data_IF_576812719493
#
_entry.id   IF_576812719493
#
_cell.length_a   1.000
_cell.length_b   1.000
_cell.length_c   1.000
_cell.angle_alpha   90.00
_cell.angle_beta   90.00
_cell.angle_gamma   90.00
#
_symmetry.space_group_name_H-M   'P 1'
#
loop_
_entity.id
_entity.type
_entity.pdbx_description
1 polymer ?
#
# COMPACT_ATOMS: atom_id res chain seq x y z
N UNK A 1 22.70 3.42 22.20
CA UNK A 1 22.36 4.04 20.71
C UNK A 1 22.16 2.19 20.23
N UNK A 2 23.37 1.63 19.72
CA UNK A 2 23.79 0.97 19.09
C UNK A 2 22.64 -0.57 19.66
N UNK A 3 22.26 -0.80 21.14
CA UNK A 3 21.29 -1.68 21.88
C UNK A 3 19.94 -1.66 21.71
N UNK A 4 19.26 -0.41 21.12
CA UNK A 4 18.91 0.17 21.43
C UNK A 4 18.14 -0.12 19.44
N UNK A 5 19.07 0.45 18.86
CA UNK A 5 18.73 -0.19 17.16
C UNK A 5 18.89 -1.63 17.12
N UNK A 6 19.72 -2.68 17.78
CA UNK A 6 19.67 -3.96 17.22
C UNK A 6 18.03 -4.24 17.98
N UNK A 7 17.68 -3.59 19.14
CA UNK A 7 16.23 -3.87 19.98
C UNK A 7 15.13 -4.09 19.04
N UNK A 8 15.20 -2.79 17.73
CA UNK A 8 14.49 -3.18 16.67
C UNK A 8 14.14 -3.51 15.69
N UNK A 9 15.79 -4.22 15.80
CA UNK A 9 15.93 -5.46 14.49
C UNK A 9 15.37 -7.11 14.89
N UNK A 10 15.86 -6.88 16.32
CA UNK A 10 15.02 -7.94 16.38
C UNK A 10 13.59 -8.34 17.10
N UNK A 11 13.16 -9.33 17.76
CA UNK A 11 11.67 -9.66 18.60
C UNK A 11 12.27 -8.99 19.96
N UNK A 12 13.47 -8.81 20.77
CA UNK A 12 13.51 -8.08 21.73
C UNK A 12 12.78 -8.16 22.94
N UNK A 13 12.31 -7.59 23.69
CA UNK A 13 11.75 -8.04 25.49
C UNK A 13 10.11 -7.49 24.41
N UNK A 14 9.98 -7.31 23.21
CA UNK A 14 8.73 -7.56 22.70
C UNK A 14 7.48 -8.90 22.85
N UNK A 15 8.19 -9.77 22.92
CA UNK A 15 7.56 -10.85 23.31
C UNK A 15 6.90 -11.03 24.48
N UNK A 16 6.94 -10.35 25.30
CA UNK A 16 6.62 -9.96 26.72
C UNK A 16 4.99 -9.03 26.74
N UNK A 17 4.90 -8.33 26.09
CA UNK A 17 4.24 -7.52 25.98
C UNK A 17 2.56 -7.67 25.33
N UNK A 18 1.31 -7.36 25.51
CA UNK A 18 0.64 -7.76 25.36
C UNK A 18 0.13 -6.68 24.09
N UNK A 19 -0.24 -7.34 23.07
CA UNK A 19 -0.65 -6.84 21.92
C UNK A 19 -1.98 -5.49 21.94
N UNK A 20 -2.71 -6.00 23.09
CA UNK A 20 -3.89 -5.57 23.07
C UNK A 20 -4.71 -5.48 24.23
N UNK A 21 -5.21 -4.48 24.81
CA UNK A 21 -5.92 -3.87 25.73
C UNK A 21 -7.00 -4.55 26.25
N UNK A 22 -7.35 -5.45 25.40
CA UNK A 22 -8.66 -6.54 25.54
C UNK A 22 -9.31 -7.30 24.96
N UNK A 23 -8.47 -7.91 23.93
CA UNK A 23 -8.57 -9.22 22.82
C UNK A 23 -7.99 -9.99 23.35
N UNK A 24 -8.85 -11.30 23.98
CA UNK A 24 -7.68 -12.51 24.18
C UNK A 24 -7.64 -12.92 22.48
N UNK A 25 -6.53 -12.45 21.90
CA UNK A 25 -5.70 -13.41 20.70
C UNK A 25 -5.60 -14.88 21.27
N UNK A 26 -6.19 -16.02 20.77
CA UNK A 26 -6.11 -17.11 20.76
C UNK A 26 -5.01 -17.92 20.69
N UNK A 27 -4.47 -17.23 19.74
CA UNK A 27 -3.19 -17.75 18.90
C UNK A 27 -2.17 -16.24 19.20
N UNK A 28 -0.97 -16.72 20.29
CA UNK A 28 0.07 -15.79 20.91
C UNK A 28 1.27 -15.93 19.82
N UNK A 29 1.09 -15.78 18.74
CA UNK A 29 1.77 -15.38 17.28
C UNK A 29 2.35 -14.52 17.49
N UNK A 30 2.93 -13.95 18.44
CA UNK A 30 3.30 -11.90 18.13
C UNK A 30 4.81 -12.09 16.95
N UNK A 31 4.16 -12.50 16.04
CA UNK A 31 5.38 -12.20 14.83
C UNK A 31 5.81 -11.16 13.77
N UNK A 32 4.62 -10.33 14.02
CA UNK A 32 4.24 -8.83 13.01
C UNK A 32 4.73 -7.74 13.95
N UNK A 33 5.50 -7.00 12.87
CA UNK A 33 5.79 -5.29 13.32
C UNK A 33 5.50 -4.44 12.05
N UNK A 34 4.87 -3.45 12.30
CA UNK A 34 5.05 -2.41 11.26
C UNK A 34 6.17 -1.59 11.78
N UNK A 35 7.24 -1.94 10.44
CA UNK A 35 8.38 -0.25 10.35
C UNK A 35 8.41 0.96 10.16
N UNK A 36 6.60 1.42 9.70
CA UNK A 36 5.91 3.10 9.45
C UNK A 36 5.45 3.62 10.57
N UNK A 37 5.00 2.62 11.10
CA UNK A 37 4.28 3.41 12.63
C UNK A 37 5.11 3.18 13.67
N UNK A 38 4.88 4.86 14.80
CA UNK A 38 5.67 4.91 15.67
C UNK A 38 5.55 3.25 16.75
N UNK A 39 4.52 2.80 16.78
CA UNK A 39 4.33 1.63 17.46
C UNK A 39 5.57 0.84 17.27
N UNK A 40 6.14 0.06 17.86
CA UNK A 40 7.11 -0.97 18.01
C UNK A 40 6.73 -2.31 18.48
N UNK A 41 5.49 -2.48 18.88
CA UNK A 41 5.48 -3.56 18.98
C UNK A 41 4.92 -4.95 18.11
N UNK A 42 5.21 -5.95 19.01
CA UNK A 42 4.67 -7.23 18.19
C UNK A 42 3.30 -7.44 18.06
N UNK A 43 2.67 -7.73 16.84
CA UNK A 43 0.95 -7.79 16.68
C UNK A 43 1.21 -9.42 16.31
N UNK A 44 -0.01 -10.03 16.96
CA UNK A 44 -0.62 -11.05 16.06
C UNK A 44 -1.64 -10.71 14.70
N UNK A 45 -1.57 -11.83 13.52
CA UNK A 45 -1.88 -11.45 12.56
C UNK A 45 -3.48 -10.62 12.24
N UNK A 46 -4.45 -10.50 13.34
CA UNK A 46 -5.62 -10.60 13.20
C UNK A 46 -5.23 -8.31 14.08
N UNK A 47 -4.48 -8.69 14.79
CA UNK A 47 -4.41 -7.02 15.57
C UNK A 47 -3.71 -6.12 14.70
N UNK A 48 -2.53 -6.91 13.87
CA UNK A 48 -1.86 -5.77 12.94
C UNK A 48 -2.57 -5.32 11.96
N UNK A 49 -3.71 -6.25 11.13
CA UNK A 49 -5.01 -5.42 10.43
C UNK A 49 -5.74 -4.78 11.09
N UNK A 50 -6.21 -5.10 12.30
CA UNK A 50 -6.97 -3.81 12.74
C UNK A 50 -6.14 -2.55 12.67
N UNK A 51 -5.14 -2.65 13.22
CA UNK A 51 -4.76 -1.27 13.45
C UNK A 51 -4.36 -0.67 12.13
N UNK A 52 -3.89 -1.86 11.17
CA UNK A 52 -3.60 -0.64 9.98
C UNK A 52 -5.00 -0.48 8.85
N UNK A 53 -5.91 -0.44 9.79
CA UNK A 53 -7.11 -0.30 8.41
C UNK A 53 -7.19 0.60 8.04
N UNK A 54 -7.07 1.56 8.56
CA UNK A 54 -6.70 3.39 8.13
C UNK A 54 -5.35 4.09 7.40
N UNK A 55 -4.39 2.96 7.36
CA UNK A 55 -3.34 3.16 6.68
C UNK A 55 -2.73 2.16 6.02
N UNK A 56 -3.60 1.94 4.79
CA UNK A 56 -2.99 0.40 4.03
C UNK A 56 -1.77 1.06 3.11
N UNK A 57 -0.60 1.93 2.86
CA UNK A 57 0.63 1.88 2.85
C UNK A 57 1.31 1.86 3.57
N UNK A 58 1.43 1.57 5.23
CA UNK A 58 2.33 1.00 5.91
C UNK A 58 3.43 -0.54 5.52
N UNK A 59 4.35 -0.07 6.03
CA UNK A 59 5.15 -1.30 5.68
C UNK A 59 5.48 -2.45 6.67
N UNK A 60 4.77 -3.49 6.94
CA UNK A 60 4.79 -4.54 7.72
C UNK A 60 6.57 -6.00 7.55
N UNK A 61 6.86 -6.33 8.86
CA UNK A 61 7.20 -7.25 8.80
C UNK A 61 6.84 -8.36 9.05
N UNK A 62 7.46 -9.77 9.08
CA UNK A 62 6.92 -10.83 9.59
C UNK A 62 8.00 -11.76 10.37
N UNK A 63 8.49 -12.05 11.41
CA UNK A 63 9.25 -12.36 12.31
C UNK A 63 9.70 -14.23 11.42
N UNK A 64 10.07 -14.40 10.86
CA UNK A 64 10.45 -16.37 10.21
C UNK A 64 10.77 -16.87 11.19
N UNK A 65 11.68 -16.76 11.80
CA UNK A 65 12.40 -17.44 13.17
C UNK A 65 14.01 -16.94 13.21
N UNK A 66 14.03 -16.24 11.76
CA UNK A 66 15.61 -15.99 12.04
C UNK A 66 15.94 -13.96 11.88
N UNK A 67 15.43 -13.77 10.87
CA UNK A 67 14.79 -12.85 10.20
C UNK A 67 13.64 -11.79 9.89
N UNK A 68 13.63 -10.62 10.32
CA UNK A 68 12.13 -9.92 9.66
C UNK A 68 12.30 -10.21 8.45
N UNK A 69 11.13 -10.67 7.60
CA UNK A 69 11.17 -10.35 6.23
C UNK A 69 10.01 -9.80 5.69
N UNK A 70 10.03 -9.07 4.65
CA UNK A 70 8.73 -7.89 4.36
C UNK A 70 7.52 -8.79 3.99
N UNK A 71 6.32 -8.67 4.29
CA UNK A 71 5.21 -8.89 4.12
C UNK A 71 3.95 -7.63 3.77
N UNK A 72 3.45 -7.95 2.87
CA UNK A 72 2.45 -7.24 2.44
C UNK A 72 0.83 -7.21 3.27
N UNK A 73 0.35 -6.00 3.25
CA UNK A 73 -1.11 -6.39 4.20
C UNK A 73 -2.08 -7.10 3.62
N UNK A 74 -1.77 -6.97 2.41
CA UNK A 74 -3.10 -7.86 1.55
C UNK A 74 -2.53 -9.01 1.96
N UNK A 75 -0.99 -9.93 1.90
CA UNK A 75 -1.31 -11.08 1.79
C UNK A 75 -1.55 -11.54 3.62
N UNK A 76 -2.10 -10.58 4.19
CA UNK A 76 -2.47 -10.76 5.63
C UNK A 76 -3.84 -10.88 6.02
N UNK A 77 -4.52 -10.21 4.60
CA UNK A 77 -6.04 -10.06 4.28
C UNK A 77 -6.58 -8.71 4.88
N UNK A 78 -6.17 -7.41 4.96
CA UNK A 78 -6.26 -6.54 4.64
C UNK A 78 -6.65 -5.98 3.65
N UNK A 79 -8.06 -5.67 3.25
CA UNK A 79 -8.33 -4.70 2.37
C UNK A 79 -9.02 -3.28 2.36
N UNK A 80 -8.61 -2.58 1.69
CA UNK A 80 -8.87 -1.32 1.86
C UNK A 80 -10.27 -1.06 0.98
N UNK A 81 -11.39 -0.44 1.90
CA UNK A 81 -12.66 -0.17 0.78
C UNK A 81 -12.24 1.87 0.61
N UNK A 82 -13.01 1.82 -0.69
CA UNK A 82 -12.94 3.44 -1.02
C UNK A 82 -14.53 3.38 -1.35
N UNK A 83 -15.50 4.85 -1.41
CA UNK A 83 -16.63 5.32 -1.53
C UNK A 83 -17.53 4.92 0.17
N UNK A 84 -17.06 5.32 0.98
CA UNK A 84 -17.86 5.40 2.55
C UNK A 84 -17.15 6.03 3.46
N UNK A 85 -17.03 6.70 3.96
CA UNK A 85 -16.80 7.34 5.58
C UNK A 85 -15.58 6.27 5.66
N UNK A 86 -14.49 6.69 6.48
CA UNK A 86 -13.72 5.61 7.06
C UNK A 86 -14.80 5.02 8.36
N UNK A 87 -14.23 3.75 8.19
CA UNK A 87 -15.05 2.78 9.21
C UNK A 87 -16.50 2.11 9.02
N UNK A 88 -16.78 2.57 7.64
CA UNK A 88 -18.13 2.13 7.42
C UNK A 88 -18.07 0.80 6.77
N UNK A 89 -18.73 -0.18 6.75
CA UNK A 89 -18.43 -1.19 6.01
C UNK A 89 -19.81 -0.97 4.95
N UNK A 90 -19.43 -1.66 3.61
CA UNK A 90 -19.74 -1.42 2.33
C UNK A 90 -20.52 -2.55 2.43
N UNK A 91 -21.92 -2.55 2.03
CA UNK A 91 -22.84 -3.99 1.81
C UNK A 91 -23.05 -4.60 0.48
N UNK A 92 -22.19 -3.50 -0.66
CA UNK A 92 -21.64 -4.04 -1.82
C UNK A 92 -20.25 -3.98 -2.27
N UNK A 93 -19.81 -4.55 -1.82
CA UNK A 93 -18.14 -4.39 -1.69
C UNK A 93 -18.21 -5.23 -3.30
N UNK A 94 -17.45 -4.29 -4.22
CA UNK A 94 -16.74 -4.75 -5.71
C UNK A 94 -15.41 -4.65 -5.54
N UNK A 95 -14.29 -5.42 -5.06
CA UNK A 95 -13.12 -5.82 -5.67
C UNK A 95 -12.07 -5.24 -6.66
N UNK A 96 -11.24 -4.70 -6.77
CA UNK A 96 -10.53 -4.13 -7.43
C UNK A 96 -9.66 -5.03 -8.34
N UNK A 97 -9.89 -5.19 -9.26
CA UNK A 97 -8.89 -5.79 -10.43
C UNK A 97 -8.40 -6.92 -10.17
N UNK A 98 -8.70 -8.33 -9.98
CA UNK A 98 -8.23 -9.13 -9.37
C UNK A 98 -8.01 -9.25 -7.92
N UNK A 99 -8.32 -8.43 -7.20
CA UNK A 99 -8.13 -8.01 -5.59
C UNK A 99 -6.48 -7.58 -6.18
N UNK A 100 -6.00 -6.77 -6.24
CA UNK A 100 -4.73 -6.10 -6.88
C UNK A 100 -4.92 -4.80 -7.39
N UNK A 101 -4.26 -3.85 -6.62
CA UNK A 101 -4.24 -2.29 -6.82
C UNK A 101 -3.13 -1.79 -6.25
N UNK A 102 -2.32 -1.02 -6.89
CA UNK A 102 -1.23 -0.17 -6.63
C UNK A 102 -1.50 1.09 -5.77
N UNK A 103 -0.67 1.19 -4.79
CA UNK A 103 -0.88 3.08 -4.53
C UNK A 103 0.71 3.42 -3.80
N UNK A 104 0.93 4.25 -4.87
CA UNK A 104 2.31 4.98 -4.54
C UNK A 104 2.24 6.17 -3.11
N UNK A 105 2.80 5.95 -2.43
CA UNK A 105 2.82 7.16 -1.71
C UNK A 105 4.06 7.31 -0.92
N UNK A 106 4.57 8.03 -0.16
CA UNK A 106 5.96 8.55 0.38
C UNK A 106 6.98 7.98 0.49
N UNK A 107 6.59 6.29 0.97
CA UNK A 107 7.05 5.30 1.67
C UNK A 107 7.65 4.18 0.68
N UNK A 108 7.03 4.18 -0.39
CA UNK A 108 7.20 3.44 -1.40
C UNK A 108 6.02 2.76 -2.30
N UNK A 109 6.00 1.53 -3.10
CA UNK A 109 4.75 1.06 -4.14
C UNK A 109 4.53 0.27 -3.43
N UNK A 110 3.18 0.43 -3.45
CA UNK A 110 2.24 -0.82 -2.04
C UNK A 110 1.24 -1.39 -3.28
N UNK A 111 1.18 -2.90 -3.23
CA UNK A 111 0.24 -3.47 -3.97
C UNK A 111 -0.40 -3.58 -2.46
N UNK A 112 -1.82 -3.78 -2.74
CA UNK A 112 -2.91 -3.92 -1.72
C UNK A 112 -3.92 -4.62 -2.10
N UNK A 113 -5.08 -4.60 -1.81
CA UNK A 113 -6.42 -5.85 -1.89
C UNK A 113 -7.45 -3.90 -1.99
N UNK A 114 -8.00 -3.70 -2.57
CA UNK A 114 -8.68 -2.46 -2.39
C UNK A 114 -10.60 -2.89 -3.22
N UNK A 115 -11.11 -2.14 -2.37
CA UNK A 115 -12.96 -2.47 -2.45
C UNK A 115 -12.91 -1.08 -3.23
N UNK A 116 -14.16 -1.39 -4.12
CA UNK A 116 -14.87 -0.33 -4.46
C UNK A 116 -16.50 -0.38 -3.87
N UNK A 117 -17.32 0.72 -3.81
CA UNK A 117 -18.28 0.55 -3.07
C UNK A 117 -19.14 0.82 -4.54
N UNK A 118 -20.55 -0.11 -4.33
CA UNK A 118 -21.16 -0.26 -6.01
C UNK A 118 -22.30 0.12 -5.16
N UNK A 119 -22.70 0.86 -3.95
CA UNK A 119 -23.87 1.01 -3.36
C UNK A 119 -24.60 2.64 -3.74
N UNK A 120 -24.02 3.05 -4.67
CA UNK A 120 -24.21 4.02 -5.43
C UNK A 120 -24.36 3.89 -6.71
N UNK A 121 -25.74 4.52 -7.70
CA UNK A 121 -25.35 3.74 -8.95
C UNK A 121 -25.01 5.46 -9.49
N UNK A 122 -23.90 5.14 -10.43
CA UNK A 122 -22.75 6.19 -11.47
C UNK A 122 -22.14 7.04 -10.68
N UNK A 123 -21.54 6.66 -9.67
CA UNK A 123 -20.24 6.72 -8.78
C UNK A 123 -19.05 6.34 -9.85
N UNK A 124 -18.27 7.29 -10.14
CA UNK A 124 -17.05 6.90 -11.01
C UNK A 124 -15.89 6.18 -10.10
N UNK A 125 -15.59 5.31 -10.15
CA UNK A 125 -14.52 4.70 -9.38
C UNK A 125 -12.60 5.91 -8.99
N UNK A 126 -12.85 6.70 -10.10
CA UNK A 126 -12.38 7.83 -10.01
C UNK A 126 -12.65 8.50 -9.16
N UNK A 127 -13.76 8.75 -9.09
CA UNK A 127 -14.51 9.39 -7.97
C UNK A 127 -14.41 9.21 -6.35
N UNK A 128 -14.77 7.77 -6.30
CA UNK A 128 -14.26 7.13 -5.01
C UNK A 128 -12.96 7.38 -4.76
N UNK A 129 -12.12 7.31 -5.52
CA UNK A 129 -10.41 7.30 -5.31
C UNK A 129 -10.04 8.73 -4.54
N UNK A 130 -10.64 9.33 -5.07
CA UNK A 130 -10.36 11.24 -4.93
C UNK A 130 -10.60 11.19 -3.65
N UNK A 131 -12.21 11.22 -3.19
CA UNK A 131 -12.53 10.94 -1.76
C UNK A 131 -12.07 10.69 -0.93
N UNK A 132 -10.96 9.82 -0.74
CA UNK A 132 -9.81 9.26 -0.15
C UNK A 132 -8.44 10.09 -0.64
N UNK A 133 -8.43 11.15 -1.03
CA UNK A 133 -7.17 11.96 -1.43
C UNK A 133 -5.84 10.97 -2.41
N UNK A 134 -6.59 9.79 -3.19
CA UNK A 134 -6.02 9.11 -3.95
C UNK A 134 -6.11 9.42 -5.22
N UNK A 135 -5.24 10.15 -6.13
CA UNK A 135 -5.35 10.28 -7.63
C UNK A 135 -5.11 9.44 -8.35
N UNK A 136 -5.94 8.94 -9.36
CA UNK A 136 -5.88 7.79 -10.18
C UNK A 136 -5.36 8.20 -11.38
N UNK A 137 -4.46 7.14 -11.63
CA UNK A 137 -3.72 6.90 -13.18
C UNK A 137 -4.35 7.07 -13.77
N UNK A 138 -5.86 6.71 -14.61
CA UNK A 138 -6.71 6.57 -15.54
C UNK A 138 -8.09 6.78 -14.90
N UNK A 139 -9.29 7.41 -15.90
CA UNK A 139 -9.99 7.77 -15.14
C UNK A 139 -11.02 6.50 -15.31
N UNK A 140 -11.74 5.69 -16.45
CA UNK A 140 -12.13 4.68 -16.55
C UNK A 140 -12.06 3.56 -15.61
N UNK A 141 -10.95 2.68 -15.49
CA UNK A 141 -10.16 1.63 -14.93
C UNK A 141 -9.01 1.71 -14.40
N UNK A 142 -8.82 2.46 -13.08
CA UNK A 142 -7.98 3.00 -12.38
C UNK A 142 -6.84 1.81 -11.81
N UNK A 143 -6.43 0.97 -12.17
CA UNK A 143 -5.39 -0.36 -11.65
C UNK A 143 -4.38 0.42 -10.90
N UNK A 144 -4.03 1.97 -10.71
CA UNK A 144 -2.83 2.73 -9.77
C UNK A 144 -3.87 4.00 -9.45
N UNK A 145 -3.01 4.68 -8.16
CA UNK A 145 -3.48 5.52 -7.68
C UNK A 145 -2.32 6.19 -6.87
N UNK A 146 -2.00 7.47 -6.87
CA UNK A 146 -0.88 8.08 -5.87
C UNK A 146 -2.13 9.17 -5.08
N UNK A 147 -1.18 8.52 -3.36
CA UNK A 147 -1.49 9.33 -2.64
C UNK A 147 -1.19 11.15 -2.74
N UNK A 148 -2.18 11.70 -2.15
CA UNK A 148 -1.85 13.73 -2.18
C UNK A 148 -0.48 13.74 -1.57
N UNK A 149 -0.07 13.07 -0.45
CA UNK A 149 1.17 13.76 -0.35
C UNK A 149 2.51 12.81 -1.29
N UNK A 150 2.45 12.11 -1.35
CA UNK A 150 3.64 11.95 -2.53
C UNK A 150 3.48 12.74 -3.62
N UNK A 151 1.94 13.47 -4.39
CA UNK A 151 2.29 14.03 -5.24
C UNK A 151 2.73 15.67 -4.47
N UNK A 152 2.80 15.97 -3.46
CA UNK A 152 2.97 16.76 -2.66
C UNK A 152 4.68 17.23 -2.30
N UNK A 153 4.72 15.91 -2.01
CA UNK A 153 6.52 15.74 -1.70
C UNK A 153 7.11 15.67 -3.21
N UNK A 154 6.46 15.16 -4.23
CA UNK A 154 7.32 15.36 -5.59
C UNK A 154 7.06 16.58 -6.24
N UNK A 155 6.24 17.43 -6.30
CA UNK A 155 6.28 18.82 -6.75
C UNK A 155 7.64 19.50 -5.66
N UNK A 156 7.36 19.57 -4.31
CA UNK A 156 9.01 20.12 -3.51
C UNK A 156 9.96 19.61 -3.80
N UNK A 157 10.11 18.42 -4.37
CA UNK A 157 11.37 17.77 -4.86
C UNK A 157 11.93 18.53 -6.33
N UNK A 158 10.34 18.39 -7.09
CA UNK A 158 11.25 18.80 -7.99
C UNK A 158 11.14 20.68 -8.44
N UNK A 159 11.06 20.85 -7.49
CA UNK A 159 10.96 22.67 -7.26
C UNK A 159 12.56 22.78 -6.91
N UNK A 160 12.94 22.28 -5.55
CA UNK A 160 13.87 22.69 -4.76
C UNK A 160 15.19 21.74 -5.18
N UNK A 161 15.00 21.02 -5.66
CA UNK A 161 16.03 19.58 -6.10
C UNK A 161 16.28 19.59 -7.64
N UNK A 162 15.12 19.95 -8.68
CA UNK A 162 15.11 19.56 -9.59
C UNK A 162 15.08 18.08 -9.96
N UNK A 163 14.64 17.15 -9.27
CA UNK A 163 14.72 15.99 -9.32
C UNK A 163 13.50 15.65 -10.29
N UNK A 164 13.49 14.59 -11.02
CA UNK A 164 12.67 14.24 -11.91
C UNK A 164 12.01 12.99 -11.66
N UNK A 165 10.83 12.82 -12.65
CA UNK A 165 9.46 11.81 -12.24
C UNK A 165 9.96 10.89 -11.99
N UNK A 166 11.12 10.37 -13.21
CA UNK A 166 11.90 8.83 -12.77
C UNK A 166 12.53 8.67 -11.93
N UNK A 167 13.47 9.67 -11.55
CA UNK A 167 14.64 9.70 -10.19
C UNK A 167 13.78 8.97 -8.63
N UNK A 168 12.16 10.41 -8.88
CA UNK A 168 11.57 10.18 -8.01
C UNK A 168 10.36 8.72 -7.47
N UNK A 169 9.83 8.15 -8.83
CA UNK A 169 9.42 7.15 -8.56
C UNK A 169 10.42 5.70 -8.22
N UNK A 170 11.87 5.93 -9.05
CA UNK A 170 12.57 4.78 -8.48
C UNK A 170 13.40 4.59 -7.48
N UNK A 171 13.27 6.43 -6.65
CA UNK A 171 13.43 6.07 -5.13
C UNK A 171 12.31 5.43 -4.40
N UNK A 172 11.26 5.76 -4.57
CA UNK A 172 10.02 5.20 -3.95
C UNK A 172 10.31 3.36 -4.21
N UNK A 173 10.12 3.37 -5.19
CA UNK A 173 10.47 1.31 -5.47
C UNK A 173 11.93 0.80 -4.80
N UNK A 174 12.86 1.58 -4.56
CA UNK A 174 13.67 1.22 -4.23
C UNK A 174 13.76 1.22 -2.41
N UNK A 175 12.71 2.25 -1.88
CA UNK A 175 12.62 2.60 -0.49
C UNK A 175 11.91 0.76 0.11
N UNK A 176 11.17 0.30 -0.35
CA UNK A 176 10.33 -0.76 -0.53
C UNK A 176 11.18 -1.85 -0.88
N UNK A 177 11.97 -1.98 -2.18
CA UNK A 177 12.36 -3.32 -2.49
C UNK A 177 14.01 -2.80 -3.41
N UNK A 178 14.45 -2.88 -2.65
CA UNK A 178 16.18 -2.54 -2.97
C UNK A 178 16.89 -3.50 -4.09
N UNK A 179 16.18 -4.68 -3.75
CA UNK A 179 16.81 -5.59 -4.38
C UNK A 179 16.27 -6.09 -5.68
N UNK A 180 15.68 -5.21 -6.40
CA UNK A 180 15.45 -5.11 -7.91
C UNK A 180 14.54 -6.30 -8.01
N UNK A 181 14.34 -7.43 -6.90
CA UNK A 181 13.64 -8.72 -7.08
C UNK A 181 12.29 -8.67 -7.20
N UNK A 182 11.53 -7.74 -6.78
CA UNK A 182 9.91 -7.35 -6.87
C UNK A 182 9.67 -6.22 -7.67
N UNK A 183 10.40 -6.40 -8.63
CA UNK A 183 9.15 -5.28 -9.23
C UNK A 183 8.17 -5.60 -9.75
N UNK A 184 6.74 -4.92 -8.93
CA UNK A 184 5.53 -5.57 -9.47
C UNK A 184 4.70 -5.20 -11.01
N UNK A 185 5.18 -6.20 -11.94
CA UNK A 185 4.52 -6.87 -12.68
C UNK A 185 3.21 -6.52 -12.93
N UNK A 186 2.77 -5.60 -13.22
CA UNK A 186 1.16 -5.87 -14.02
C UNK A 186 1.15 -6.97 -14.72
N UNK A 187 0.05 -7.39 -14.19
CA UNK A 187 -0.15 -8.85 -15.10
C UNK A 187 -0.87 -8.30 -16.45
N UNK A 188 -0.60 -9.12 -17.32
CA UNK A 188 -1.21 -9.19 -18.73
C UNK A 188 -2.28 -10.15 -19.07
N UNK A 189 -3.32 -9.64 -19.63
CA UNK A 189 -4.70 -10.92 -20.62
C UNK A 189 -3.84 -10.16 -21.94
N UNK A 190 -3.68 -11.23 -22.54
CA UNK A 190 -3.77 -11.42 -24.32
C UNK A 190 -5.10 -11.22 -24.92
N UNK A 191 -4.95 -10.31 -25.43
CA UNK A 191 -6.41 -10.27 -26.46
C UNK A 191 -6.22 -10.44 -28.03
N UNK A 192 -6.78 -11.55 -28.63
CA UNK A 192 -5.88 -12.57 -29.54
C UNK A 192 -6.00 -11.13 -31.28
N UNK A 193 -6.98 -10.22 -30.91
CA UNK A 193 -7.22 -9.25 -31.88
C UNK A 193 -7.51 -7.53 -31.50
N UNK A 194 -5.68 -7.77 -31.07
CA UNK A 194 -6.25 -5.72 -31.74
C UNK A 194 -4.51 -5.07 -31.81
N UNK A 195 -4.51 -5.02 -33.27
CA UNK A 195 -3.15 -4.52 -33.61
C UNK A 195 -3.62 -2.89 -34.17
N UNK A 196 -3.34 -1.91 -32.78
CA UNK A 196 -3.64 -0.33 -32.43
C UNK A 196 -3.37 0.03 -31.59
N UNK A 197 -2.01 0.57 -31.18
CA UNK A 197 -1.83 1.68 -30.48
C UNK A 197 -2.63 1.52 -28.86
N UNK A 198 -2.37 0.91 -28.09
CA UNK A 198 -3.06 1.36 -26.29
C UNK A 198 -2.32 1.01 -25.54
N UNK A 199 -1.30 1.63 -24.74
CA UNK A 199 -0.23 1.41 -23.86
C UNK A 199 -0.24 0.67 -22.88
N UNK A 200 0.51 0.09 -22.60
CA UNK A 200 1.47 -0.59 -21.89
C UNK A 200 1.49 0.22 -20.09
N UNK A 201 0.66 0.34 -19.16
CA UNK A 201 1.11 1.22 -18.31
C UNK A 201 1.86 1.21 -16.99
N UNK A 202 3.13 0.82 -16.98
CA UNK A 202 4.17 0.60 -16.13
C UNK A 202 3.46 1.83 -15.14
N UNK A 203 3.97 1.20 -13.60
CA UNK A 203 3.25 2.18 -12.84
C UNK A 203 4.11 3.62 -12.60
N UNK A 204 5.45 3.24 -13.29
CA UNK A 204 5.63 4.79 -13.79
C UNK A 204 5.20 5.63 -14.62
N UNK A 205 4.82 5.07 -15.54
CA UNK A 205 3.73 5.74 -16.30
C UNK A 205 2.53 6.12 -16.17
N UNK A 206 1.87 5.32 -15.23
CA UNK A 206 0.73 5.60 -14.35
C UNK A 206 1.32 7.01 -13.44
N UNK A 207 2.25 6.99 -12.31
CA UNK A 207 3.04 8.02 -12.30
C UNK A 207 3.01 9.97 -12.62
N UNK A 208 3.38 9.39 -14.08
CA UNK A 208 3.64 10.48 -15.22
C UNK A 208 2.29 10.82 -15.50
N UNK A 209 1.31 10.13 -16.01
CA UNK A 209 0.08 10.85 -16.16
C UNK A 209 -0.84 11.31 -15.21
N UNK A 210 -0.30 11.24 -14.02
CA UNK A 210 -0.70 11.91 -12.91
C UNK A 210 -0.03 13.36 -13.12
N UNK A 211 0.91 13.06 -12.79
CA UNK A 211 2.03 14.51 -12.70
C UNK A 211 1.92 15.36 -13.74
N UNK A 212 1.85 14.94 -15.16
CA UNK A 212 1.30 15.85 -16.09
C UNK A 212 0.06 16.19 -16.43
N UNK A 213 -1.23 15.96 -15.49
CA UNK A 213 -2.38 16.39 -15.55
C UNK A 213 -2.18 17.58 -14.81
#
# INVERSE_FOLDING_TARGET
YLSESLRHEGQGDAVSQPCCSGIKCENDDFTYQCITCWDRRLFCRLCIVMVHGCSPTHIVQHWNGEYFDRILLRKLGLSYQVGHPLGDICIHPCPAFDHRFTIIDTNGVHDINLNFCNCCHECPLATQLQCMWLFPGTVMEPHTAVTMAALEQFQMLTFMGKLSAYEYYHSLAQLLDNTGTNTPLVCRVPLPYCVLIYLCQDNYEAFICIVHK
#
